data_IF_921796734861
#
_entry.id   IF_921796734861
#
_cell.length_a   1.000
_cell.length_b   1.000
_cell.length_c   1.000
_cell.angle_alpha   90.00
_cell.angle_beta   90.00
_cell.angle_gamma   90.00
#
_symmetry.space_group_name_H-M   'P 1'
#
loop_
_entity.id
_entity.type
_entity.pdbx_description
1 polymer ?
#
# COMPACT_ATOMS: atom_id res chain seq x y z
N UNK A 1 9.94 2.60 21.30
CA UNK A 1 9.97 3.40 20.60
C UNK A 1 9.25 5.09 21.66
N UNK A 2 10.33 6.11 21.81
CA UNK A 2 8.93 7.45 22.17
C UNK A 2 8.26 7.81 20.40
N UNK A 3 7.52 8.08 21.57
CA UNK A 3 6.40 9.04 21.12
C UNK A 3 6.80 9.94 19.61
N UNK A 4 7.92 11.11 19.88
CA UNK A 4 8.47 11.81 19.18
C UNK A 4 9.06 10.90 17.60
N UNK A 5 9.66 10.08 18.15
CA UNK A 5 10.54 9.28 17.08
C UNK A 5 9.32 8.67 16.37
N UNK A 6 8.21 8.07 16.51
CA UNK A 6 7.22 8.21 15.65
C UNK A 6 6.79 9.20 15.04
N UNK A 7 6.42 9.95 15.39
CA UNK A 7 5.97 11.27 14.38
C UNK A 7 7.09 11.75 13.71
N UNK A 8 8.04 11.97 13.96
CA UNK A 8 9.23 12.08 12.81
C UNK A 8 9.61 11.22 11.83
N UNK A 9 9.65 10.00 11.61
CA UNK A 9 9.39 9.28 10.89
C UNK A 9 8.13 9.11 10.47
N UNK A 10 7.14 8.89 10.05
CA UNK A 10 6.20 9.18 10.03
C UNK A 10 5.65 10.25 8.80
N UNK A 11 6.08 10.97 9.68
CA UNK A 11 6.14 12.91 8.54
C UNK A 11 7.43 12.51 7.20
N UNK A 12 8.55 11.79 7.60
CA UNK A 12 9.20 11.82 6.68
C UNK A 12 8.92 10.55 5.46
N UNK A 13 8.21 9.58 5.66
CA UNK A 13 7.78 8.71 5.05
C UNK A 13 6.44 9.47 4.34
N UNK A 14 5.46 10.06 4.66
CA UNK A 14 4.39 10.55 4.52
C UNK A 14 4.75 11.65 3.12
N UNK A 15 5.92 12.44 3.52
CA UNK A 15 6.09 13.50 2.64
C UNK A 15 6.70 13.12 1.04
N UNK A 16 7.62 11.51 1.73
CA UNK A 16 8.13 10.72 0.15
C UNK A 16 7.24 10.09 -0.33
N UNK A 17 6.19 9.71 0.69
CA UNK A 17 5.37 8.85 -0.43
C UNK A 17 4.12 9.98 -1.02
N UNK A 18 3.97 11.71 -0.77
CA UNK A 18 3.27 12.39 -0.90
C UNK A 18 4.17 12.77 -3.00
N UNK A 19 5.19 12.99 -2.53
CA UNK A 19 6.44 13.45 -3.53
C UNK A 19 5.96 11.82 -4.93
N UNK A 20 5.49 10.60 -4.58
CA UNK A 20 5.80 9.60 -5.45
C UNK A 20 4.14 9.22 -5.94
N UNK A 21 3.21 9.53 -5.20
CA UNK A 21 1.64 9.31 -5.22
C UNK A 21 0.68 10.15 -6.33
N UNK A 22 0.11 9.55 -6.99
CA UNK A 22 -1.11 10.29 -7.51
C UNK A 22 -1.52 11.69 -7.07
N UNK A 23 -1.78 12.71 -7.60
CA UNK A 23 -2.59 13.82 -6.79
C UNK A 23 -4.00 12.86 -6.43
N UNK A 24 -4.94 12.11 -6.99
CA UNK A 24 -5.70 11.52 -6.50
C UNK A 24 -5.77 10.45 -5.18
N UNK A 25 -4.73 9.99 -4.54
CA UNK A 25 -4.57 9.24 -3.48
C UNK A 25 -4.10 10.30 -2.61
N UNK A 26 -2.97 11.35 -3.01
CA UNK A 26 -3.03 12.00 -1.96
C UNK A 26 -4.50 12.47 -1.79
N UNK A 27 -5.42 13.15 -2.21
CA UNK A 27 -6.46 14.10 -2.10
C UNK A 27 -7.54 12.52 -0.91
N UNK A 28 -7.56 11.33 -1.17
CA UNK A 28 -7.93 10.14 -0.05
C UNK A 28 -7.60 10.57 1.14
N UNK A 29 -6.30 10.42 0.92
CA UNK A 29 -5.25 10.09 2.63
C UNK A 29 -5.63 11.57 3.11
N UNK A 30 -5.76 13.06 2.54
CA UNK A 30 -5.78 14.16 3.24
C UNK A 30 -7.55 14.33 3.40
N UNK A 31 -8.42 13.32 2.63
CA UNK A 31 -9.64 13.31 3.50
C UNK A 31 -10.49 14.56 2.47
N UNK A 32 -10.09 14.91 1.72
CA UNK A 32 -10.60 15.83 0.35
C UNK A 32 -11.36 15.11 -0.02
N UNK A 33 -11.07 13.90 -0.61
CA UNK A 33 -12.17 12.98 -1.38
C UNK A 33 -12.64 11.85 -0.85
N UNK A 34 -13.64 11.14 -1.08
CA UNK A 34 -14.11 9.74 -0.56
C UNK A 34 -12.70 8.44 -0.89
N UNK A 35 -12.20 8.06 0.15
CA UNK A 35 -11.72 6.75 0.26
C UNK A 35 -12.60 5.59 -0.10
N UNK A 36 -12.44 4.55 -0.99
CA UNK A 36 -13.36 3.64 -0.97
C UNK A 36 -12.10 2.35 -0.41
N UNK A 37 -12.50 1.41 0.42
CA UNK A 37 -11.96 0.20 0.70
C UNK A 37 -11.26 -0.24 -0.10
N UNK A 38 -11.50 -0.78 -1.66
CA UNK A 38 -10.20 -1.12 -2.82
C UNK A 38 -9.21 0.30 -2.74
N UNK A 39 -9.58 1.41 -2.50
CA UNK A 39 -8.40 2.21 -2.38
C UNK A 39 -7.51 2.10 -1.31
N UNK A 40 -7.96 1.94 -0.08
CA UNK A 40 -7.00 1.55 0.71
C UNK A 40 -6.27 0.35 0.61
N UNK A 41 -6.53 -0.71 0.34
CA UNK A 41 -5.83 -2.32 -0.03
C UNK A 41 -4.97 -1.39 -0.89
N UNK A 42 -5.29 -0.69 -1.67
CA UNK A 42 -4.22 -0.89 -2.79
C UNK A 42 -2.71 0.01 -2.28
N UNK A 43 -3.01 0.99 -2.05
CA UNK A 43 -2.53 2.34 -0.63
C UNK A 43 -1.67 0.90 0.06
N UNK A 44 -2.24 0.61 0.94
CA UNK A 44 -1.88 -0.41 2.00
C UNK A 44 -0.74 -1.23 1.17
N UNK A 45 -0.73 -1.96 0.15
CA UNK A 45 -0.16 -2.62 -0.21
C UNK A 45 1.35 -2.19 -0.84
N UNK A 46 0.41 -0.91 -1.66
CA UNK A 46 2.36 0.37 -1.83
C UNK A 46 3.15 0.73 -0.89
N UNK A 47 2.31 1.07 0.54
CA UNK A 47 2.87 1.70 1.63
C UNK A 47 3.61 0.08 2.12
N UNK A 48 3.51 -0.76 1.98
CA UNK A 48 4.04 -1.96 2.25
C UNK A 48 5.18 -2.31 1.69
N UNK A 49 4.85 -2.10 0.43
CA UNK A 49 6.35 -2.72 -0.75
C UNK A 49 7.21 -1.66 -0.92
N UNK A 50 6.72 -0.32 -0.28
CA UNK A 50 7.75 0.82 0.06
C UNK A 50 8.46 0.84 1.18
N UNK A 51 8.60 -0.14 2.16
CA UNK A 51 8.63 0.09 3.27
C UNK A 51 8.44 0.91 4.48
N UNK A 52 7.17 1.90 4.10
CA UNK A 52 6.90 2.66 4.86
C UNK A 52 5.49 2.19 5.86
N UNK A 53 6.34 1.32 6.92
CA UNK A 53 5.58 1.14 7.95
C UNK A 53 5.01 2.41 9.15
N UNK A 54 6.02 3.31 9.21
CA UNK A 54 5.41 4.21 10.65
C UNK A 54 3.72 4.92 9.54
N UNK A 55 4.16 5.44 8.47
CA UNK A 55 3.34 6.03 7.74
C UNK A 55 2.06 4.65 7.62
N UNK A 56 2.35 3.63 7.15
CA UNK A 56 1.15 2.45 7.46
C UNK A 56 0.42 2.79 8.86
N UNK A 57 1.12 2.43 9.52
CA UNK A 57 0.58 2.19 11.00
C UNK A 57 -0.25 3.38 11.52
N UNK A 58 0.13 4.93 10.35
CA UNK A 58 -0.80 5.67 10.85
C UNK A 58 -2.18 5.87 9.74
N UNK A 59 -1.46 5.84 8.46
CA UNK A 59 -2.83 5.32 7.69
C UNK A 59 -3.86 4.58 8.44
N UNK A 60 -3.57 3.26 9.14
CA UNK A 60 -4.42 2.39 9.53
C UNK A 60 -5.05 2.80 10.75
N UNK A 61 -4.59 4.02 11.55
CA UNK A 61 -5.29 4.72 12.42
C UNK A 61 -6.05 5.73 12.04
N UNK A 62 -6.11 6.38 10.81
CA UNK A 62 -6.61 7.49 10.33
C UNK A 62 -8.20 7.06 9.59
N UNK A 63 -7.68 4.92 9.50
CA UNK A 63 -9.11 4.73 8.40
C UNK A 63 -9.25 3.07 9.47
N UNK A 64 -10.00 3.38 10.27
CA UNK A 64 -9.74 2.12 11.58
C UNK A 64 -10.92 1.36 11.23
N UNK A 65 -11.74 1.46 9.85
CA UNK A 65 -12.88 1.23 9.69
C UNK A 65 -12.19 -0.04 8.41
N UNK A 66 -11.56 0.63 7.47
CA UNK A 66 -11.02 -0.05 6.61
C UNK A 66 -9.84 -1.19 6.60
N UNK A 67 -9.22 -0.52 7.75
CA UNK A 67 -8.41 -1.59 8.58
C UNK A 67 -8.81 -2.61 9.50
N UNK A 68 -9.67 -2.60 9.96
CA UNK A 68 -10.54 -3.94 10.58
C UNK A 68 -10.85 -4.53 9.24
N UNK A 69 -11.31 -4.09 8.42
CA UNK A 69 -11.90 -4.84 7.01
C UNK A 69 -10.87 -5.54 6.56
N UNK A 70 -9.65 -5.15 5.79
CA UNK A 70 -8.88 -5.45 5.87
C UNK A 70 -7.99 -7.25 6.53
N UNK A 71 -8.03 -6.62 7.85
CA UNK A 71 -7.90 -7.69 8.47
C UNK A 71 -8.83 -9.16 8.26
N UNK A 72 -10.38 -8.85 8.59
CA UNK A 72 -10.67 -9.85 8.69
C UNK A 72 -10.68 -10.38 7.47
N UNK A 73 -10.24 -10.19 6.34
CA UNK A 73 -10.32 -9.77 4.82
C UNK A 73 -8.97 -11.38 4.79
N UNK A 74 -8.11 -10.67 5.30
CA UNK A 74 -6.99 -11.50 5.29
C UNK A 74 -6.96 -12.79 6.25
N UNK A 75 -7.44 -12.77 7.53
CA UNK A 75 -7.63 -14.12 8.19
C UNK A 75 -8.63 -14.91 7.02
N UNK A 76 -9.90 -14.48 6.61
CA UNK A 76 -10.87 -15.37 5.59
C UNK A 76 -9.72 -15.84 4.34
N UNK A 77 -9.08 -15.48 4.07
CA UNK A 77 -8.16 -15.61 2.52
C UNK A 77 -6.84 -16.69 3.51
N UNK A 78 -6.72 -16.52 4.42
CA UNK A 78 -5.37 -17.39 5.22
C UNK A 78 -6.41 -19.12 5.21
N UNK A 79 -7.97 -19.22 5.89
CA UNK A 79 -8.45 -19.79 5.97
C UNK A 79 -9.05 -20.53 4.85
N UNK A 80 -9.13 -19.98 3.66
CA UNK A 80 -9.34 -20.18 2.46
C UNK A 80 -8.39 -21.08 1.51
N UNK A 81 -6.82 -20.07 2.32
CA UNK A 81 -5.86 -20.53 1.34
C UNK A 81 -5.52 -22.40 2.17
N UNK A 82 -5.56 -22.31 3.17
CA UNK A 82 -5.44 -23.92 3.76
C UNK A 82 -6.41 -24.90 3.15
N UNK A 83 -7.56 -24.57 2.69
CA UNK A 83 -8.32 -25.75 1.69
C UNK A 83 -8.30 -25.65 0.62
N UNK A 84 -7.34 -24.55 -0.36
CA UNK A 84 -7.39 -24.25 -1.85
C UNK A 84 -6.20 -23.77 -1.62
N UNK A 85 -4.40 -24.39 -1.83
CA UNK A 85 -3.57 -23.74 -2.05
C UNK A 85 -3.34 -22.41 -3.24
N UNK A 86 -4.46 -23.18 -4.19
CA UNK A 86 -3.95 -21.78 -5.15
C UNK A 86 -4.82 -21.29 -5.77
N UNK A 87 -6.19 -20.57 -4.32
CA UNK A 87 -7.01 -19.67 -4.72
C UNK A 87 -6.24 -18.03 -4.81
N UNK A 88 -5.14 -18.02 -4.31
CA UNK A 88 -4.68 -16.44 -4.89
C UNK A 88 -3.98 -16.33 -6.28
N UNK A 89 -3.70 -17.49 -6.64
CA UNK A 89 -3.02 -17.72 -8.10
C UNK A 89 -4.48 -17.59 -9.31
N UNK A 90 -5.59 -18.14 -8.61
CA UNK A 90 -6.47 -18.70 -9.39
C UNK A 90 -7.70 -17.34 -8.89
N UNK A 91 -7.75 -16.94 -8.25
CA UNK A 91 -8.68 -15.36 -8.37
C UNK A 91 -7.88 -14.16 -8.31
N UNK A 92 -6.89 -14.61 -8.81
CA UNK A 92 -5.72 -13.18 -9.66
C UNK A 92 -5.25 -12.44 -8.85
N UNK A 93 -5.00 -12.48 -7.65
CA UNK A 93 -4.81 -11.66 -6.59
C UNK A 93 -3.42 -11.23 -6.39
N UNK A 94 -2.33 -12.23 -7.08
CA UNK A 94 -1.16 -11.61 -7.27
C UNK A 94 -1.01 -10.74 -8.53
N UNK A 95 -2.01 -10.55 -9.71
CA UNK A 95 -1.37 -10.21 -11.15
C UNK A 95 -2.20 -9.17 -10.81
N UNK A 96 -3.32 -8.98 -9.83
CA UNK A 96 -4.21 -7.66 -9.32
C UNK A 96 -2.89 -6.43 -8.73
N UNK A 97 -1.93 -7.31 -7.08
CA UNK A 97 -1.29 -6.42 -6.35
C UNK A 97 -0.31 -6.25 -7.62
N UNK A 98 0.63 -7.03 -8.36
CA UNK A 98 1.43 -6.57 -9.82
C UNK A 98 0.82 -5.68 -10.49
N UNK A 99 0.14 -5.63 -10.89
CA UNK A 99 -0.38 -4.07 -11.46
C UNK A 99 -0.92 -2.86 -10.92
N UNK A 100 -0.99 -2.64 -9.30
CA UNK A 100 -1.18 -1.47 -8.65
C UNK A 100 0.44 -1.25 -8.34
N UNK A 101 1.13 -2.17 -8.24
CA UNK A 101 2.65 -1.62 -8.12
C UNK A 101 3.18 -1.37 -8.97
N UNK A 102 3.15 -2.09 -10.29
CA UNK A 102 3.37 -1.45 -11.57
C UNK A 102 2.87 0.12 -11.89
N UNK A 103 1.59 0.44 -11.88
CA UNK A 103 0.78 1.84 -11.99
C UNK A 103 1.81 2.36 -11.10
N UNK A 104 1.94 2.60 -10.10
CA UNK A 104 2.46 3.19 -9.01
C UNK A 104 3.83 3.29 -9.27
N UNK A 105 4.74 2.48 -9.78
CA UNK A 105 5.56 2.67 -10.29
C UNK A 105 6.14 3.34 -11.60
N UNK A 106 5.03 3.43 -12.24
CA UNK A 106 4.88 4.11 -13.24
C UNK A 106 4.27 5.63 -13.53
N UNK A 107 3.80 6.46 -12.42
CA UNK A 107 3.25 7.47 -12.38
C UNK A 107 3.76 8.52 -11.71
N UNK A 108 5.23 7.53 -11.26
CA UNK A 108 6.15 8.64 -10.26
C UNK A 108 6.67 9.41 -11.35
N UNK A 109 6.86 10.70 -11.42
CA UNK A 109 7.20 11.92 -12.15
C UNK A 109 9.11 11.97 -12.11
N UNK A 110 9.58 11.42 -11.16
CA UNK A 110 11.05 11.74 -10.93
C UNK A 110 11.88 10.43 -11.85
N UNK A 111 12.77 10.40 -12.78
CA UNK A 111 12.90 9.46 -13.68
C UNK A 111 14.29 8.74 -12.77
N UNK A 112 14.70 9.19 -11.89
CA UNK A 112 15.52 8.67 -11.68
C UNK A 112 14.67 7.69 -9.70
N UNK A 113 13.67 8.23 -9.43
CA UNK A 113 12.95 7.53 -8.18
C UNK A 113 12.16 6.32 -9.36
N UNK A 114 11.93 6.94 -10.21
CA UNK A 114 10.80 5.89 -10.98
C UNK A 114 11.81 4.76 -11.34
N UNK A 115 12.78 5.03 -12.03
CA UNK A 115 14.12 3.35 -12.22
C UNK A 115 14.62 2.57 -10.96
N UNK A 116 14.57 3.33 -9.62
CA UNK A 116 14.38 3.12 -8.16
C UNK A 116 13.59 2.00 -8.21
N UNK A 117 12.00 2.45 -7.98
CA UNK A 117 10.85 1.93 -7.79
C UNK A 117 10.35 0.80 -8.79
N UNK A 118 10.95 0.79 -10.09
CA UNK A 118 10.97 -0.40 -10.52
C UNK A 118 12.09 -1.28 -10.85
N UNK A 119 12.69 -1.02 -10.24
CA UNK A 119 14.25 -1.94 -9.89
C UNK A 119 13.77 -2.84 -8.81
N UNK A 120 12.94 -2.20 -7.90
CA UNK A 120 12.42 -3.24 -6.70
C UNK A 120 11.34 -3.77 -6.80
N UNK A 121 10.59 -3.66 -8.10
CA UNK A 121 9.25 -4.63 -8.44
C UNK A 121 10.08 -5.23 -8.78
N UNK A 122 11.00 -5.60 -9.57
CA UNK A 122 11.92 -6.89 -10.23
C UNK A 122 11.65 -7.56 -9.44
N UNK A 123 12.77 -6.85 -8.38
CA UNK A 123 13.44 -8.01 -7.79
C UNK A 123 12.10 -8.35 -6.32
N UNK A 124 11.20 -7.46 -5.91
CA UNK A 124 10.08 -8.19 -5.37
C UNK A 124 8.70 -9.08 -6.16
N UNK A 125 8.88 -9.35 -7.09
CA UNK A 125 8.42 -10.64 -7.65
C UNK A 125 9.24 -11.85 -8.89
N UNK A 126 10.64 -11.91 -8.26
CA UNK A 126 11.37 -12.78 -8.77
C UNK A 126 10.82 -13.36 -7.24
#
# INVERSE_FOLDING_TARGET
>A
MNKHNFELETEKEQTLFFSLCSPEDRQKLTREIPMSFRDFLRISYILFFMDFNYYETYINELFPEYYKKKEHMLIRHIEIMLEYPNYYKDEGVEEQIRSWLTDFCDQVKDKTMQKACRKKLEIYLD
#
